data_IF_921420896292
#
_entry.id   IF_921420896292
#
_cell.length_a   1.000
_cell.length_b   1.000
_cell.length_c   1.000
_cell.angle_alpha   90.00
_cell.angle_beta   90.00
_cell.angle_gamma   90.00
#
_symmetry.space_group_name_H-M   'P 1'
#
loop_
_entity.id
_entity.type
_entity.pdbx_description
1 polymer ?
2 non-polymer ?
3 non-polymer ?
4 water ?
#
# COMPACT_ATOMS: atom_id res chain seq x y z
N UNK A 6 0.54 -3.41 17.02
CA UNK A 6 0.04 -3.39 15.61
C UNK A 6 -0.53 -2.03 15.25
N UNK A 7 -0.05 -1.49 14.13
CA UNK A 7 -0.55 -0.21 13.63
C UNK A 7 -1.20 -0.37 12.26
N UNK A 8 -2.06 0.58 11.92
CA UNK A 8 -2.75 0.55 10.64
C UNK A 8 -2.66 1.93 10.01
N UNK A 9 -2.75 1.95 8.69
CA UNK A 9 -2.67 3.19 7.91
C UNK A 9 -3.63 3.12 6.74
N UNK A 10 -4.00 4.30 6.21
CA UNK A 10 -4.62 4.41 4.90
C UNK A 10 -3.78 5.31 4.01
N UNK A 11 -3.93 5.12 2.71
CA UNK A 11 -3.20 5.91 1.71
C UNK A 11 -3.83 7.27 1.45
N UNK A 12 -2.98 8.29 1.33
CA UNK A 12 -3.36 9.55 0.70
C UNK A 12 -2.44 9.60 -0.53
N UNK A 13 -2.99 9.47 -1.75
CA UNK A 13 -2.15 9.42 -2.94
C UNK A 13 -1.52 10.78 -3.23
N UNK A 14 -0.32 10.75 -3.79
CA UNK A 14 0.40 11.98 -4.16
C UNK A 14 0.55 12.01 -5.69
N UNK A 15 1.02 10.91 -6.31
CA UNK A 15 1.06 10.75 -7.78
C UNK A 15 -0.34 10.51 -8.38
N UNK A 16 -0.55 10.99 -9.61
CA UNK A 16 -1.85 10.86 -10.28
C UNK A 16 -2.24 9.42 -10.64
N UNK A 17 -1.26 8.51 -10.76
CA UNK A 17 -1.55 7.08 -10.96
C UNK A 17 -2.43 6.57 -9.84
N UNK A 18 -2.46 7.28 -8.71
CA UNK A 18 -3.15 6.75 -7.56
C UNK A 18 -4.34 7.59 -7.08
N UNK A 19 -4.71 8.62 -7.84
CA UNK A 19 -5.86 9.46 -7.45
C UNK A 19 -7.17 8.67 -7.38
N UNK A 20 -7.25 7.60 -8.16
CA UNK A 20 -8.43 6.76 -8.19
C UNK A 20 -8.38 5.58 -7.25
N UNK A 21 -7.36 5.48 -6.38
CA UNK A 21 -7.33 4.38 -5.44
C UNK A 21 -8.58 4.42 -4.53
N UNK A 22 -9.26 3.28 -4.31
CA UNK A 22 -10.40 3.25 -3.37
C UNK A 22 -9.94 3.64 -1.96
N UNK A 23 -10.80 4.39 -1.27
CA UNK A 23 -10.49 4.96 0.03
C UNK A 23 -10.48 4.00 1.18
N UNK A 24 -11.09 2.83 1.02
CA UNK A 24 -11.23 1.93 2.19
C UNK A 24 -10.13 0.88 2.37
N UNK A 25 -9.05 1.03 1.63
CA UNK A 25 -7.95 0.10 1.80
C UNK A 25 -7.28 0.39 3.15
N UNK A 26 -7.15 -0.65 3.97
CA UNK A 26 -6.51 -0.51 5.27
C UNK A 26 -5.31 -1.44 5.33
N UNK A 27 -4.16 -0.90 5.72
CA UNK A 27 -2.86 -1.60 5.69
C UNK A 27 -2.44 -1.77 7.14
N UNK A 28 -2.10 -3.00 7.51
CA UNK A 28 -1.79 -3.28 8.91
C UNK A 28 -0.45 -3.99 9.02
N UNK A 29 0.30 -3.62 10.05
CA UNK A 29 1.60 -4.23 10.38
C UNK A 29 1.58 -4.64 11.84
N UNK A 30 1.80 -5.93 12.07
CA UNK A 30 1.85 -6.47 13.41
C UNK A 30 3.30 -6.61 13.86
N UNK A 31 3.67 -5.87 14.89
CA UNK A 31 5.06 -5.82 15.36
C UNK A 31 5.54 -7.13 15.99
N UNK A 32 4.60 -7.92 16.50
CA UNK A 32 4.92 -9.15 17.22
C UNK A 32 5.23 -10.29 16.25
N UNK A 33 4.31 -10.54 15.31
CA UNK A 33 4.49 -11.62 14.35
C UNK A 33 4.98 -11.15 12.97
N UNK A 34 5.12 -9.84 12.81
CA UNK A 34 5.67 -9.21 11.60
C UNK A 34 4.70 -9.24 10.40
N UNK A 35 3.44 -9.56 10.64
CA UNK A 35 2.48 -9.72 9.55
C UNK A 35 2.09 -8.38 8.94
N UNK A 36 2.02 -8.34 7.62
CA UNK A 36 1.40 -7.23 6.88
C UNK A 36 0.19 -7.69 6.06
N UNK A 37 -0.96 -7.04 6.31
CA UNK A 37 -2.18 -7.34 5.57
C UNK A 37 -2.77 -6.09 4.91
N UNK A 38 -3.59 -6.31 3.89
CA UNK A 38 -4.43 -5.24 3.38
C UNK A 38 -5.90 -5.71 3.40
N UNK A 39 -6.80 -4.82 3.79
CA UNK A 39 -8.21 -5.17 3.89
C UNK A 39 -9.07 -4.06 3.32
N UNK A 40 -10.16 -4.44 2.66
CA UNK A 40 -11.18 -3.51 2.21
C UNK A 40 -12.42 -4.30 1.81
N UNK A 41 -13.46 -3.60 1.40
CA UNK A 41 -14.72 -4.23 0.96
C UNK A 41 -14.50 -5.19 -0.22
N UNK A 42 -13.58 -4.83 -1.12
CA UNK A 42 -13.45 -5.52 -2.39
C UNK A 42 -12.06 -6.07 -2.68
N UNK A 43 -11.12 -5.94 -1.74
CA UNK A 43 -9.75 -6.45 -1.88
C UNK A 43 -9.21 -6.97 -0.56
N UNK A 44 -8.49 -8.07 -0.59
CA UNK A 44 -7.77 -8.54 0.58
C UNK A 44 -6.42 -9.07 0.14
N UNK A 45 -5.45 -9.07 1.04
CA UNK A 45 -4.13 -9.60 0.73
C UNK A 45 -3.28 -9.71 1.98
N UNK A 46 -2.47 -10.77 2.04
CA UNK A 46 -1.49 -10.92 3.11
C UNK A 46 -0.11 -10.92 2.46
N UNK A 47 0.79 -10.07 2.95
CA UNK A 47 2.06 -9.83 2.27
C UNK A 47 3.12 -10.86 2.60
N UNK A 48 3.80 -11.31 1.56
CA UNK A 48 5.14 -11.85 1.74
C UNK A 48 6.10 -10.72 1.37
N UNK A 49 7.04 -10.37 2.25
CA UNK A 49 7.75 -9.08 2.07
C UNK A 49 9.15 -9.04 2.70
N UNK A 50 9.92 -8.04 2.25
CA UNK A 50 11.21 -7.69 2.82
C UNK A 50 11.24 -6.18 3.07
N UNK A 51 11.88 -5.76 4.16
CA UNK A 51 12.02 -4.34 4.48
C UNK A 51 13.37 -4.10 5.13
N UNK A 52 14.27 -3.50 4.36
CA UNK A 52 15.66 -3.33 4.79
C UNK A 52 16.19 -2.03 4.26
N UNK A 53 16.78 -1.23 5.15
CA UNK A 53 17.51 -0.02 4.75
C UNK A 53 16.58 1.00 4.09
N UNK A 54 15.32 1.02 4.52
CA UNK A 54 14.30 1.87 3.92
C UNK A 54 13.61 1.28 2.69
N UNK A 55 14.12 0.18 2.16
CA UNK A 55 13.57 -0.44 0.94
C UNK A 55 12.56 -1.53 1.28
N UNK A 56 11.34 -1.34 0.80
CA UNK A 56 10.27 -2.31 1.01
C UNK A 56 9.88 -2.95 -0.30
N UNK A 57 9.74 -4.26 -0.29
CA UNK A 57 9.15 -4.95 -1.42
C UNK A 57 8.26 -6.07 -0.92
N UNK A 58 7.10 -6.20 -1.51
CA UNK A 58 6.18 -7.21 -1.01
C UNK A 58 5.23 -7.72 -2.06
N UNK A 59 4.81 -8.98 -1.90
CA UNK A 59 3.79 -9.62 -2.73
C UNK A 59 2.54 -9.90 -1.87
N UNK A 60 1.41 -9.25 -2.19
CA UNK A 60 0.21 -9.32 -1.34
C UNK A 60 -0.81 -10.44 -1.65
N UNK A 61 -0.55 -11.24 -2.68
CA UNK A 61 -1.47 -12.33 -3.07
C UNK A 61 -2.93 -11.93 -3.01
N UNK A 62 -3.26 -10.95 -3.83
CA UNK A 62 -4.53 -10.22 -3.78
C UNK A 62 -5.80 -11.01 -4.24
N UNK A 63 -6.90 -10.78 -3.54
CA UNK A 63 -8.24 -11.17 -4.02
C UNK A 63 -9.05 -9.93 -4.30
N UNK A 64 -9.84 -9.95 -5.37
CA UNK A 64 -10.61 -8.79 -5.82
C UNK A 64 -11.97 -9.23 -6.32
N UNK A 65 -13.01 -8.47 -5.96
CA UNK A 65 -14.40 -8.74 -6.27
C UNK A 65 -14.72 -8.20 -7.65
N UNK A 66 -15.12 -9.11 -8.54
CA UNK A 66 -15.52 -8.76 -9.89
C UNK A 66 -16.59 -7.67 -9.90
N UNK A 67 -16.38 -6.66 -10.74
CA UNK A 67 -17.39 -5.64 -11.00
C UNK A 67 -17.50 -4.62 -9.89
N UNK A 68 -16.71 -4.76 -8.84
CA UNK A 68 -16.86 -3.88 -7.70
C UNK A 68 -16.21 -2.52 -7.89
N UNK A 69 -15.20 -2.45 -8.76
CA UNK A 69 -14.44 -1.24 -8.94
C UNK A 69 -14.68 -0.62 -10.30
N UNK A 70 -14.57 0.70 -10.38
CA UNK A 70 -14.49 1.38 -11.67
C UNK A 70 -13.20 1.01 -12.38
N UNK A 71 -13.20 1.14 -13.70
CA UNK A 71 -11.96 0.91 -14.49
C UNK A 71 -10.74 1.66 -13.93
N UNK A 72 -10.92 2.92 -13.59
CA UNK A 72 -9.83 3.75 -13.10
C UNK A 72 -9.30 3.27 -11.75
N UNK A 73 -10.21 2.77 -10.92
CA UNK A 73 -9.84 2.22 -9.63
C UNK A 73 -9.02 0.95 -9.82
N UNK A 74 -9.46 0.09 -10.74
CA UNK A 74 -8.74 -1.16 -11.02
C UNK A 74 -7.31 -0.89 -11.45
N UNK A 75 -7.12 0.06 -12.35
CA UNK A 75 -5.78 0.36 -12.87
C UNK A 75 -4.90 0.87 -11.74
N UNK A 76 -5.46 1.74 -10.89
CA UNK A 76 -4.70 2.28 -9.75
C UNK A 76 -4.29 1.19 -8.77
N UNK A 77 -5.22 0.30 -8.45
CA UNK A 77 -4.95 -0.84 -7.55
C UNK A 77 -3.85 -1.74 -8.13
N UNK A 78 -4.00 -2.09 -9.41
CA UNK A 78 -3.05 -2.96 -10.16
C UNK A 78 -1.65 -2.37 -10.13
N UNK A 79 -1.61 -1.09 -10.44
CA UNK A 79 -0.34 -0.38 -10.48
C UNK A 79 0.28 -0.35 -9.09
N UNK A 80 -0.55 -0.16 -8.05
CA UNK A 80 -0.02 -0.08 -6.70
C UNK A 80 0.66 -1.38 -6.32
N UNK A 81 -0.03 -2.52 -6.50
CA UNK A 81 0.57 -3.77 -6.08
C UNK A 81 1.78 -4.15 -6.93
N UNK A 82 1.76 -3.76 -8.20
CA UNK A 82 2.96 -3.95 -9.05
C UNK A 82 4.18 -3.15 -8.53
N UNK A 83 3.92 -1.91 -8.14
CA UNK A 83 4.95 -1.04 -7.61
C UNK A 83 5.50 -1.58 -6.29
N UNK A 84 4.61 -2.06 -5.39
CA UNK A 84 5.06 -2.60 -4.13
C UNK A 84 5.90 -3.85 -4.31
N UNK A 85 5.61 -4.66 -5.33
CA UNK A 85 6.42 -5.83 -5.66
C UNK A 85 7.80 -5.44 -6.17
N UNK A 86 7.85 -4.44 -7.04
CA UNK A 86 9.12 -3.99 -7.60
C UNK A 86 10.03 -3.33 -6.56
N UNK A 87 9.41 -2.71 -5.56
CA UNK A 87 10.12 -2.09 -4.46
C UNK A 87 9.90 -0.58 -4.38
N UNK A 88 9.77 -0.09 -3.15
CA UNK A 88 9.64 1.35 -2.90
C UNK A 88 10.52 1.69 -1.72
N UNK A 89 10.73 2.98 -1.51
CA UNK A 89 11.42 3.43 -0.30
C UNK A 89 10.42 4.04 0.66
N UNK A 90 10.52 3.64 1.91
CA UNK A 90 9.64 4.18 2.94
C UNK A 90 10.40 5.24 3.74
N UNK A 91 9.79 6.41 3.92
CA UNK A 91 10.41 7.53 4.65
C UNK A 91 9.50 7.84 5.83
N UNK A 92 9.82 7.35 7.01
CA UNK A 92 9.12 7.74 8.24
C UNK A 92 9.70 9.00 8.89
N UNK A 93 9.13 9.35 10.04
CA UNK A 93 9.57 10.53 10.75
C UNK A 93 9.41 10.37 12.24
N UNK A 94 10.00 11.28 12.98
CA UNK A 94 10.00 11.22 14.45
C UNK A 94 8.89 12.04 15.11
N UNK A 95 8.05 12.69 14.30
CA UNK A 95 6.95 13.50 14.81
C UNK A 95 5.70 12.64 14.96
N UNK A 96 5.32 11.95 13.89
CA UNK A 96 4.19 11.06 13.96
C UNK A 96 4.42 9.79 13.13
N UNK A 97 3.34 9.05 12.83
CA UNK A 97 3.45 7.76 12.19
C UNK A 97 3.23 7.81 10.68
N UNK A 98 3.18 9.00 10.11
CA UNK A 98 3.08 9.13 8.63
C UNK A 98 4.34 8.56 7.96
N UNK A 99 4.14 7.92 6.80
CA UNK A 99 5.24 7.33 6.05
C UNK A 99 5.10 7.75 4.60
N UNK A 100 6.10 8.37 4.00
CA UNK A 100 6.06 8.60 2.55
C UNK A 100 6.55 7.40 1.79
N UNK A 101 5.87 7.05 0.71
CA UNK A 101 6.30 6.00 -0.20
C UNK A 101 6.88 6.66 -1.44
N UNK A 102 8.15 6.38 -1.68
CA UNK A 102 8.92 7.04 -2.74
C UNK A 102 9.40 6.03 -3.75
N UNK A 103 9.44 6.46 -5.00
CA UNK A 103 9.99 5.65 -6.08
C UNK A 103 10.26 6.58 -7.26
N UNK A 104 11.35 6.29 -7.96
CA UNK A 104 11.70 6.95 -9.23
C UNK A 104 11.71 8.46 -9.09
N UNK A 105 12.37 8.89 -8.04
CA UNK A 105 12.58 10.31 -7.80
C UNK A 105 11.39 11.10 -7.30
N UNK A 106 10.25 10.44 -7.05
CA UNK A 106 9.07 11.16 -6.55
C UNK A 106 8.38 10.49 -5.38
N UNK A 107 7.53 11.27 -4.74
CA UNK A 107 6.65 10.71 -3.72
C UNK A 107 5.42 10.19 -4.44
N UNK A 108 5.13 8.90 -4.23
CA UNK A 108 4.01 8.28 -4.90
C UNK A 108 2.77 8.39 -4.04
N UNK A 109 2.93 8.17 -2.73
CA UNK A 109 1.79 8.32 -1.85
C UNK A 109 2.28 8.43 -0.41
N UNK A 110 1.34 8.74 0.47
CA UNK A 110 1.64 8.74 1.90
C UNK A 110 0.70 7.85 2.67
N UNK A 111 1.24 7.23 3.69
CA UNK A 111 0.48 6.43 4.63
C UNK A 111 0.18 7.30 5.84
N UNK A 112 -1.10 7.47 6.15
CA UNK A 112 -1.57 8.21 7.30
C UNK A 112 -2.12 7.23 8.30
N UNK A 113 -1.71 7.36 9.55
CA UNK A 113 -2.12 6.37 10.58
C UNK A 113 -3.62 6.45 10.85
N UNK A 114 -4.22 5.27 11.00
CA UNK A 114 -5.62 5.18 11.35
C UNK A 114 -6.50 4.71 10.22
N UNK A 115 -7.74 4.42 10.57
CA UNK A 115 -8.72 4.04 9.61
C UNK A 115 -9.19 5.25 8.82
X LIG B 1 -16.66 2.07 -14.44
X LIG B 1 -17.50 1.31 -13.90
X LIG B 1 -15.68 1.51 -14.97
X LIG B 1 -16.80 3.54 -14.44
X LIG C 1 7.09 -0.73 9.33
X LIG C 1 6.43 -1.28 8.09
X LIG C 1 5.02 -0.65 7.88
X LIG C 1 4.67 -0.56 6.39
X LIG C 1 3.40 -1.34 6.08
X LIG C 1 2.78 -0.83 4.78
X LIG C 1 3.02 -1.81 3.64
X LIG C 1 3.56 -1.08 2.41
X LIG C 1 2.44 -0.91 1.40
X LIG C 1 1.82 0.49 1.48
X LIG C 1 0.68 0.67 0.51
#
# INVERSE_FOLDING_TARGET
SSSNSEKEWHIVPVSKDYFSIPNDLLWSFNTTNKSINVYSKCISGKAVYSFNAGKFMGNFNVKEVDGCFMDAQKIAIDKLFSMLKDGVVLKGNKINDTILIEKDGEVKLKLIRGI
ACT C O OXT CH3
UND C1 C2 C3 C4 C5 C6 C7 C8 C9 C10 C11
#
